data_IF_361793361456
#
_entry.id   IF_361793361456
#
_cell.length_a   1.000
_cell.length_b   1.000
_cell.length_c   1.000
_cell.angle_alpha   90.00
_cell.angle_beta   90.00
_cell.angle_gamma   90.00
#
_symmetry.space_group_name_H-M   'P 1'
#
loop_
_entity.id
_entity.type
_entity.pdbx_description
1 polymer ?
#
# COMPACT_ATOMS: atom_id res chain seq x y z
N UNK A 1 -14.41 -31.43 -15.32
CA UNK A 1 -14.55 -32.10 -14.52
C UNK A 1 -15.46 -32.54 -14.12
N UNK A 2 -15.91 -34.04 -13.73
CA UNK A 2 -16.93 -34.33 -13.10
C UNK A 2 -16.86 -35.14 -11.78
N UNK A 3 -17.28 -34.55 -10.66
CA UNK A 3 -17.15 -35.67 -9.22
C UNK A 3 -18.55 -35.97 -8.91
N UNK A 4 -18.94 -36.87 -8.16
CA UNK A 4 -20.08 -37.56 -8.26
C UNK A 4 -20.29 -36.74 -6.73
N UNK A 5 -21.18 -36.46 -6.97
CA UNK A 5 -22.39 -36.12 -5.34
C UNK A 5 -22.74 -36.73 -4.29
N UNK A 6 -23.31 -36.41 -3.51
CA UNK A 6 -24.11 -37.34 -2.36
C UNK A 6 -25.00 -38.25 -2.62
N UNK A 7 -25.68 -37.53 -3.67
CA UNK A 7 -26.87 -38.47 -4.20
C UNK A 7 -26.88 -39.61 -4.94
N UNK A 8 -25.72 -39.18 -5.61
CA UNK A 8 -25.04 -40.65 -6.62
C UNK A 8 -24.59 -41.61 -5.87
N UNK A 9 -23.83 -40.98 -4.49
CA UNK A 9 -24.06 -42.36 -3.35
C UNK A 9 -24.60 -42.97 -3.28
N UNK A 10 -25.80 -42.25 -2.94
CA UNK A 10 -27.08 -43.17 -2.72
C UNK A 10 -27.58 -43.63 -3.51
N UNK A 11 -27.83 -43.51 -4.34
CA UNK A 11 -28.12 -44.07 -5.34
C UNK A 11 -27.87 -45.22 -5.66
N UNK A 12 -25.93 -45.34 -6.06
CA UNK A 12 -25.19 -46.18 -5.91
C UNK A 12 -25.79 -47.18 -4.65
N UNK A 13 -25.78 -46.88 -3.23
CA UNK A 13 -26.03 -47.44 -2.14
C UNK A 13 -27.18 -48.44 -1.90
N UNK A 14 -28.44 -47.59 -2.90
CA UNK A 14 -29.78 -48.08 -2.55
C UNK A 14 -30.43 -48.52 -3.72
N UNK A 15 -29.55 -48.17 -4.69
CA UNK A 15 -29.90 -48.96 -6.22
C UNK A 15 -29.03 -50.29 -6.66
N UNK A 16 -27.94 -49.91 -6.39
CA UNK A 16 -27.03 -51.38 -6.66
C UNK A 16 -26.93 -52.57 -5.64
N UNK A 17 -26.89 -52.00 -4.56
CA UNK A 17 -26.18 -52.95 -3.51
C UNK A 17 -27.35 -54.03 -2.59
N UNK A 18 -28.56 -53.61 -2.59
CA UNK A 18 -29.58 -54.19 -2.24
C UNK A 18 -30.01 -55.36 -3.92
N UNK A 19 -30.31 -54.62 -4.69
CA UNK A 19 -30.63 -55.48 -5.70
C UNK A 19 -29.97 -56.82 -6.19
N UNK A 20 -28.59 -56.70 -6.12
CA UNK A 20 -27.57 -57.21 -6.54
C UNK A 20 -27.17 -58.28 -5.12
N UNK A 21 -27.44 -58.10 -4.04
CA UNK A 21 -27.48 -58.89 -2.75
C UNK A 21 -28.51 -59.58 -3.07
N UNK A 22 -30.61 -59.06 -3.23
CA UNK A 22 -31.14 -59.97 -3.51
C UNK A 22 -30.92 -61.16 -5.13
N UNK A 23 -30.21 -60.72 -5.71
CA UNK A 23 -29.99 -61.19 -7.56
C UNK A 23 -28.83 -62.36 -6.83
N UNK A 24 -28.15 -62.45 -5.67
CA UNK A 24 -26.99 -63.12 -5.45
C UNK A 24 -27.59 -64.49 -4.68
N UNK A 25 -28.25 -63.87 -3.72
CA UNK A 25 -29.55 -65.02 -2.82
C UNK A 25 -30.70 -65.59 -3.51
N UNK A 26 -31.47 -64.83 -4.27
CA UNK A 26 -32.13 -65.51 -5.27
C UNK A 26 -32.36 -65.45 -6.93
N UNK A 27 -31.76 -66.22 -7.13
CA UNK A 27 -31.22 -66.84 -8.54
C UNK A 27 -32.44 -66.14 -9.92
N UNK A 28 -34.32 -66.28 -9.37
CA UNK A 28 -35.13 -65.92 -10.58
C UNK A 28 -34.91 -64.36 -10.61
N UNK A 29 -34.15 -63.83 -9.18
CA UNK A 29 -33.75 -62.44 -9.94
C UNK A 29 -33.10 -61.62 -10.11
N UNK A 30 -31.84 -62.18 -10.52
CA UNK A 30 -30.41 -62.23 -11.08
C UNK A 30 -31.02 -60.83 -11.94
N UNK A 31 -31.63 -61.43 -13.29
CA UNK A 31 -31.74 -60.93 -14.50
C UNK A 31 -32.71 -59.22 -14.39
N UNK A 32 -33.18 -59.68 -13.56
CA UNK A 32 -33.93 -57.94 -13.16
C UNK A 32 -33.09 -57.17 -11.88
N UNK A 33 -31.68 -57.27 -11.43
CA UNK A 33 -31.15 -57.28 -10.68
C UNK A 33 -29.79 -56.31 -11.33
N UNK A 34 -29.19 -57.18 -12.96
CA UNK A 34 -28.76 -56.98 -13.90
C UNK A 34 -29.29 -55.60 -14.61
N UNK A 35 -30.44 -55.57 -14.95
CA UNK A 35 -30.88 -54.72 -15.96
C UNK A 35 -31.25 -53.20 -14.86
N UNK A 36 -31.42 -53.47 -13.40
CA UNK A 36 -31.54 -52.52 -12.71
C UNK A 36 -30.46 -51.33 -12.85
N UNK A 37 -29.59 -52.27 -12.36
CA UNK A 37 -27.57 -52.03 -12.67
C UNK A 37 -27.25 -51.31 -13.65
N UNK A 38 -27.58 -51.67 -15.33
CA UNK A 38 -26.84 -51.33 -16.52
C UNK A 38 -28.14 -50.19 -16.48
N UNK A 39 -29.69 -49.78 -16.07
CA UNK A 39 -29.98 -48.45 -16.29
C UNK A 39 -29.73 -47.66 -15.53
N UNK A 40 -29.41 -47.53 -13.83
CA UNK A 40 -28.58 -46.82 -13.49
C UNK A 40 -27.22 -46.29 -14.09
N UNK A 41 -26.42 -47.46 -13.89
CA UNK A 41 -25.46 -47.07 -14.74
C UNK A 41 -25.41 -45.87 -16.32
N UNK A 42 -25.91 -46.31 -16.93
CA UNK A 42 -26.70 -45.98 -18.14
C UNK A 42 -27.44 -44.45 -17.87
N UNK A 43 -28.13 -44.24 -17.10
CA UNK A 43 -28.88 -43.20 -16.63
C UNK A 43 -27.61 -41.94 -15.97
N UNK A 44 -26.47 -42.41 -15.11
CA UNK A 44 -25.64 -41.82 -15.02
C UNK A 44 -24.90 -41.14 -15.91
N UNK A 45 -24.26 -42.10 -16.82
CA UNK A 45 -23.25 -41.55 -17.76
C UNK A 45 -24.30 -40.86 -19.14
N UNK A 46 -25.46 -40.79 -19.05
CA UNK A 46 -26.29 -39.78 -19.65
C UNK A 46 -26.43 -38.75 -19.21
N UNK A 47 -26.49 -38.64 -17.91
CA UNK A 47 -26.68 -37.32 -17.25
C UNK A 47 -24.79 -36.41 -17.39
N UNK A 48 -24.11 -37.20 -16.89
CA UNK A 48 -22.74 -36.42 -17.16
C UNK A 48 -22.32 -36.35 -18.56
N UNK A 49 -22.83 -36.94 -19.71
CA UNK A 49 -22.70 -36.47 -21.01
C UNK A 49 -23.13 -35.75 -21.47
N UNK A 50 -24.89 -35.25 -21.43
CA UNK A 50 -25.62 -33.89 -21.49
C UNK A 50 -25.33 -32.78 -20.90
N UNK A 51 -24.32 -32.89 -19.68
CA UNK A 51 -23.73 -31.61 -19.08
C UNK A 51 -22.31 -31.54 -19.06
N UNK A 52 -21.47 -32.29 -20.29
CA UNK A 52 -19.77 -32.30 -20.13
C UNK A 52 -19.80 -30.62 -20.93
N UNK A 53 -20.75 -29.92 -21.92
CA UNK A 53 -20.76 -28.79 -22.09
C UNK A 53 -21.33 -27.99 -21.67
N UNK A 54 -21.76 -27.71 -20.45
CA UNK A 54 -22.77 -26.41 -19.79
C UNK A 54 -22.48 -25.67 -19.84
N UNK A 55 -21.04 -25.21 -19.79
CA UNK A 55 -20.21 -24.17 -19.65
C UNK A 55 -20.59 -22.95 -20.77
N UNK A 56 -21.01 -23.49 -21.88
CA UNK A 56 -20.83 -22.96 -23.61
C UNK A 56 -21.87 -21.88 -23.37
N UNK A 57 -21.75 -20.58 -23.67
CA UNK A 57 -22.70 -19.56 -23.29
C UNK A 57 -22.76 -19.08 -21.88
N UNK A 58 -22.11 -19.53 -21.10
CA UNK A 58 -21.77 -18.85 -20.05
C UNK A 58 -20.56 -17.42 -20.09
N UNK A 59 -20.95 -16.43 -19.70
CA UNK A 59 -19.79 -15.44 -19.32
C UNK A 59 -19.29 -14.84 -18.01
N UNK A 60 -18.12 -15.01 -17.76
CA UNK A 60 -17.98 -14.18 -16.37
C UNK A 60 -17.43 -13.30 -16.84
N UNK A 61 -17.79 -11.91 -16.38
CA UNK A 61 -16.45 -10.55 -16.56
C UNK A 61 -16.78 -10.22 -15.36
N UNK A 62 -15.16 -9.73 -15.54
CA UNK A 62 -15.00 -8.55 -13.70
C UNK A 62 -14.08 -7.63 -14.74
N UNK A 63 -14.36 -6.17 -13.77
CA UNK A 63 -13.43 -5.54 -14.00
C UNK A 63 -11.82 -5.58 -14.27
N UNK A 64 -11.42 -4.79 -15.53
CA UNK A 64 -10.11 -5.06 -15.78
C UNK A 64 -9.05 -5.08 -14.85
N UNK A 65 -9.53 -3.83 -13.45
CA UNK A 65 -8.64 -3.03 -12.99
C UNK A 65 -9.81 -2.95 -11.50
N UNK A 66 -9.61 -3.53 -10.36
CA UNK A 66 -10.14 -2.97 -9.08
C UNK A 66 -8.98 -2.38 -8.18
N UNK A 67 -9.34 -1.30 -7.79
CA UNK A 67 -8.88 -0.43 -6.47
C UNK A 67 -9.48 -1.18 -5.20
N UNK A 68 -8.48 -1.62 -4.21
CA UNK A 68 -9.01 -1.75 -2.92
C UNK A 68 -8.09 -1.00 -1.95
N UNK A 69 -8.20 -0.85 -0.97
CA UNK A 69 -6.81 -0.29 0.05
C UNK A 69 -7.05 -1.67 1.25
N UNK A 70 -5.73 -1.37 2.07
CA UNK A 70 -5.30 -2.52 2.82
C UNK A 70 -6.15 -2.43 4.00
N UNK A 71 -6.23 -3.63 4.71
CA UNK A 71 -7.00 -3.30 6.03
C UNK A 71 -8.48 -2.81 6.00
N UNK A 72 -9.25 -2.59 4.89
CA UNK A 72 -10.37 -1.80 4.46
C UNK A 72 -11.33 -3.07 3.96
N UNK A 73 -12.69 -3.24 4.22
CA UNK A 73 -13.29 -4.34 3.72
C UNK A 73 -13.86 -3.36 2.30
N UNK A 74 -13.49 -4.31 0.99
CA UNK A 74 -13.81 -3.88 -0.70
C UNK A 74 -14.58 -4.94 -0.60
N UNK A 75 -15.27 -4.48 -1.71
CA UNK A 75 -16.29 -5.37 -2.72
C UNK A 75 -15.37 -5.71 -4.02
N UNK A 76 -15.70 -6.95 -4.74
CA UNK A 76 -14.50 -8.10 -6.10
C UNK A 76 -15.89 -7.73 -6.69
N UNK A 77 -16.53 -7.57 -7.66
CA UNK A 77 -17.47 -7.20 -7.68
C UNK A 77 -17.21 -8.33 -9.77
N UNK A 78 -18.27 -9.36 -9.96
CA UNK A 78 -18.22 -9.84 -11.21
C UNK A 78 -19.52 -10.04 -11.79
N UNK A 79 -19.92 -10.03 -12.87
CA UNK A 79 -21.21 -10.11 -13.36
C UNK A 79 -21.60 -11.35 -14.30
N UNK A 80 -21.77 -12.30 -14.02
CA UNK A 80 -22.03 -13.54 -14.38
C UNK A 80 -23.38 -13.75 -15.97
N UNK A 81 -23.23 -13.90 -16.26
CA UNK A 81 -24.47 -13.96 -17.75
C UNK A 81 -24.31 -15.15 -18.45
N UNK A 82 -25.56 -15.78 -18.61
CA UNK A 82 -25.95 -17.16 -19.41
C UNK A 82 -26.74 -16.42 -20.87
N UNK A 83 -25.97 -16.48 -21.92
CA UNK A 83 -26.66 -15.85 -23.30
C UNK A 83 -28.23 -17.58 -23.47
N UNK A 84 -28.12 -18.51 -22.69
CA UNK A 84 -28.82 -19.69 -23.49
C UNK A 84 -30.05 -19.46 -22.52
N UNK A 85 -30.07 -19.03 -21.34
CA UNK A 85 -31.33 -18.35 -20.38
C UNK A 85 -31.27 -19.51 -20.07
N UNK A 86 -31.03 -20.16 -19.09
CA UNK A 86 -31.20 -21.21 -18.60
C UNK A 86 -30.99 -21.43 -16.99
N UNK A 87 -31.90 -22.14 -16.47
CA UNK A 87 -31.94 -21.96 -14.66
C UNK A 87 -30.88 -22.84 -14.10
N UNK A 88 -29.48 -22.18 -14.03
CA UNK A 88 -28.07 -22.90 -13.53
C UNK A 88 -28.93 -22.31 -12.15
N UNK A 89 -27.84 -23.13 -10.77
CA UNK A 89 -27.12 -22.95 -9.86
C UNK A 89 -25.50 -23.35 -9.56
N UNK A 90 -24.72 -21.82 -10.04
CA UNK A 90 -23.46 -21.77 -9.92
C UNK A 90 -22.90 -21.60 -8.15
N UNK A 91 -21.82 -22.12 -8.15
CA UNK A 91 -20.83 -21.85 -7.58
C UNK A 91 -19.51 -21.19 -8.01
N UNK A 92 -19.20 -20.37 -7.87
CA UNK A 92 -18.28 -19.29 -8.14
C UNK A 92 -16.80 -19.59 -7.24
N UNK A 93 -15.92 -20.11 -7.59
CA UNK A 93 -14.76 -19.29 -6.43
C UNK A 93 -13.10 -18.46 -7.67
N UNK A 94 -12.75 -18.36 -7.04
CA UNK A 94 -11.01 -18.39 -7.89
C UNK A 94 -10.13 -18.90 -7.19
N UNK A 95 -8.96 -19.15 -7.46
CA UNK A 95 -7.66 -19.56 -6.46
C UNK A 95 -7.29 -18.77 -5.63
N UNK A 96 -7.36 -19.11 -4.67
CA UNK A 96 -6.65 -18.63 -3.54
C UNK A 96 -5.54 -17.53 -3.81
N UNK A 97 -5.89 -16.12 -3.80
CA UNK A 97 -4.93 -15.17 -3.56
C UNK A 97 -4.10 -14.84 -2.25
N UNK A 98 -3.34 -15.09 -2.30
CA UNK A 98 -2.47 -14.85 -0.84
C UNK A 98 -2.39 -13.22 -0.86
N UNK A 99 -2.93 -12.74 0.33
CA UNK A 99 -3.09 -11.31 0.80
C UNK A 99 -4.27 -10.76 0.47
N UNK A 100 -5.14 -11.45 -0.13
CA UNK A 100 -6.82 -10.65 -0.18
C UNK A 100 -7.51 -10.65 0.86
N UNK A 101 -7.55 -12.12 1.53
CA UNK A 101 -8.53 -12.05 2.85
C UNK A 101 -10.12 -12.15 2.72
N UNK A 102 -10.33 -12.93 1.62
CA UNK A 102 -11.65 -13.45 1.38
C UNK A 102 -12.47 -13.74 2.54
N UNK A 103 -13.85 -13.48 2.73
CA UNK A 103 -14.74 -13.53 3.75
C UNK A 103 -15.83 -14.90 3.58
N UNK A 104 -15.84 -15.29 2.41
CA UNK A 104 -15.91 -16.36 1.39
C UNK A 104 -14.98 -16.92 0.13
N UNK A 105 -14.90 -18.21 0.12
CA UNK A 105 -14.40 -18.46 -1.16
C UNK A 105 -15.23 -18.94 -1.90
N UNK A 106 -16.51 -19.14 -2.03
CA UNK A 106 -17.64 -19.71 -2.74
C UNK A 106 -18.72 -18.89 -2.40
N UNK A 107 -18.88 -17.91 -4.04
CA UNK A 107 -20.33 -17.19 -3.92
C UNK A 107 -20.94 -17.92 -4.89
N UNK A 108 -22.62 -18.15 -4.06
CA UNK A 108 -23.54 -18.64 -5.03
C UNK A 108 -24.21 -17.40 -5.82
N UNK A 109 -24.57 -18.24 -7.06
CA UNK A 109 -25.27 -17.57 -8.02
C UNK A 109 -26.43 -18.64 -8.42
N UNK A 110 -27.74 -17.91 -8.43
CA UNK A 110 -29.02 -18.67 -9.24
C UNK A 110 -29.39 -17.78 -10.16
N UNK A 111 -28.98 -18.47 -11.32
CA UNK A 111 -29.35 -17.71 -12.76
C UNK A 111 -31.01 -18.20 -13.39
N UNK A 112 -31.81 -17.47 -13.70
CA UNK A 112 -32.83 -17.63 -14.15
C UNK A 112 -33.51 -17.24 -15.73
N UNK A 113 -34.25 -17.51 -16.28
CA UNK A 113 -34.39 -17.85 -17.80
C UNK A 113 -34.71 -15.98 -17.67
N UNK A 114 -35.41 -15.39 -16.44
CA UNK A 114 -35.55 -14.22 -16.45
C UNK A 114 -34.38 -13.22 -15.64
N UNK A 115 -33.41 -13.31 -15.57
CA UNK A 115 -32.50 -13.25 -14.99
C UNK A 115 -31.28 -13.73 -15.40
N UNK A 116 -31.19 -13.44 -16.86
CA UNK A 116 -29.95 -13.96 -16.95
C UNK A 116 -28.68 -13.70 -16.95
N UNK A 117 -28.41 -12.65 -16.94
CA UNK A 117 -27.64 -11.79 -15.89
C UNK A 117 -27.29 -11.42 -14.82
N UNK A 118 -26.65 -11.76 -13.24
CA UNK A 118 -26.51 -11.21 -12.05
C UNK A 118 -25.30 -10.48 -11.65
N UNK A 119 -25.59 -9.60 -11.00
CA UNK A 119 -24.14 -8.60 -10.25
C UNK A 119 -23.82 -9.49 -9.24
N UNK A 120 -22.78 -9.91 -8.75
CA UNK A 120 -22.38 -10.68 -7.53
C UNK A 120 -20.86 -10.16 -7.14
N UNK A 121 -20.69 -9.79 -5.94
CA UNK A 121 -19.25 -9.34 -5.19
C UNK A 121 -19.26 -10.43 -4.27
N UNK A 122 -17.96 -10.59 -4.01
CA UNK A 122 -17.16 -11.11 -2.60
C UNK A 122 -16.76 -10.14 -1.79
N UNK A 123 -16.98 -10.37 -0.84
CA UNK A 123 -16.06 -9.01 0.76
C UNK A 123 -15.30 -9.61 0.63
N UNK A 124 -13.88 -8.60 0.79
CA UNK A 124 -12.79 -9.18 1.13
C UNK A 124 -12.00 -7.96 2.03
N UNK A 125 -11.07 -8.72 2.82
CA UNK A 125 -10.59 -7.43 3.22
C UNK A 125 -8.72 -7.94 3.44
N UNK A 126 -8.04 -7.18 2.35
CA UNK A 126 -6.94 -7.59 1.94
C UNK A 126 -5.95 -7.01 2.89
N UNK A 127 -5.04 -7.40 3.58
CA UNK A 127 -4.09 -7.32 4.20
C UNK A 127 -2.79 -6.70 4.13
N UNK A 128 -2.76 -7.58 2.78
CA UNK A 128 -0.98 -6.55 2.44
C UNK A 128 -1.52 -5.74 0.65
N UNK A 129 -0.89 -4.99 0.65
CA UNK A 129 -0.51 -4.08 -0.30
C UNK A 129 0.24 -4.69 -1.63
N UNK A 130 -0.24 -4.37 -2.84
CA UNK A 130 0.58 -4.30 -3.57
C UNK A 130 -0.34 -5.03 -5.06
N UNK A 131 -0.07 -5.92 -5.72
CA UNK A 131 -0.70 -6.12 -7.02
C UNK A 131 -1.05 -7.41 -6.99
N UNK A 132 -2.26 -7.84 -7.03
CA UNK A 132 -2.88 -9.29 -6.94
C UNK A 132 -3.45 -9.88 -8.50
N UNK A 133 -3.29 -10.60 -9.09
CA UNK A 133 -3.89 -11.01 -10.48
C UNK A 133 -4.43 -12.14 -10.08
N UNK A 134 -5.99 -12.12 -10.74
CA UNK A 134 -7.04 -13.58 -10.83
C UNK A 134 -6.57 -13.70 -12.59
N UNK A 135 -6.23 -14.78 -12.78
CA UNK A 135 -6.29 -15.25 -14.12
C UNK A 135 -6.89 -16.68 -14.48
N UNK A 136 -8.04 -17.02 -13.41
CA UNK A 136 -8.78 -18.16 -13.40
C UNK A 136 -9.77 -18.00 -12.65
N UNK A 137 -11.25 -18.15 -13.19
CA UNK A 137 -12.41 -18.42 -11.88
C UNK A 137 -12.43 -19.65 -12.41
N UNK A 138 -13.12 -20.49 -11.07
CA UNK A 138 -13.52 -22.09 -11.10
C UNK A 138 -14.90 -21.96 -10.50
N UNK A 139 -15.66 -22.67 -11.70
CA UNK A 139 -17.21 -22.75 -11.61
C UNK A 139 -17.77 -23.84 -11.35
N UNK A 140 -18.56 -24.19 -10.59
CA UNK A 140 -19.38 -25.65 -10.35
C UNK A 140 -20.79 -25.41 -10.58
N UNK A 141 -21.69 -26.31 -10.82
CA UNK A 141 -22.96 -26.74 -11.09
C UNK A 141 -23.19 -28.01 -11.12
N UNK A 142 -24.61 -28.42 -10.48
CA UNK A 142 -25.10 -29.55 -10.46
C UNK A 142 -25.39 -29.78 -11.83
N UNK A 143 -25.45 -31.32 -12.15
CA UNK A 143 -25.60 -31.82 -13.26
C UNK A 143 -27.70 -32.11 -13.11
N UNK A 144 -28.36 -32.38 -14.59
CA UNK A 144 -29.58 -31.97 -14.74
C UNK A 144 -30.57 -33.04 -13.64
N UNK A 145 -29.92 -34.28 -13.05
CA UNK A 145 -30.71 -35.13 -12.14
C UNK A 145 -29.62 -35.04 -10.87
N UNK A 146 -28.90 -34.23 -10.81
CA UNK A 146 -28.11 -33.80 -10.01
C UNK A 146 -27.38 -35.15 -9.02
N UNK A 147 -26.82 -35.87 -9.89
CA UNK A 147 -26.02 -37.02 -9.72
C UNK A 147 -24.39 -36.61 -9.75
N UNK A 148 -24.00 -35.91 -10.64
CA UNK A 148 -22.95 -34.89 -10.69
C UNK A 148 -22.58 -33.72 -10.30
N UNK A 149 -21.58 -33.23 -10.19
CA UNK A 149 -21.08 -31.71 -9.82
C UNK A 149 -20.67 -31.70 -11.47
N UNK A 150 -20.44 -30.78 -12.01
CA UNK A 150 -19.83 -30.47 -13.07
C UNK A 150 -18.80 -28.88 -12.79
N UNK A 151 -17.89 -29.13 -12.92
CA UNK A 151 -16.73 -28.34 -12.87
C UNK A 151 -15.70 -27.84 -13.91
N UNK A 152 -15.88 -26.76 -13.99
CA UNK A 152 -15.68 -25.65 -15.59
C UNK A 152 -14.33 -24.58 -14.76
N UNK A 153 -13.56 -24.41 -15.48
CA UNK A 153 -12.50 -23.18 -15.46
C UNK A 153 -12.24 -22.66 -16.50
N UNK A 154 -12.96 -21.04 -16.05
CA UNK A 154 -13.12 -20.03 -17.14
C UNK A 154 -11.58 -18.98 -17.28
N UNK A 155 -10.50 -18.58 -17.81
CA UNK A 155 -9.92 -17.59 -17.68
C UNK A 155 -10.35 -16.01 -17.50
N UNK A 156 -9.74 -15.48 -16.54
CA UNK A 156 -10.59 -14.47 -15.91
C UNK A 156 -9.11 -12.92 -16.17
N UNK A 157 -9.09 -12.17 -16.75
CA UNK A 157 -8.05 -11.02 -16.20
C UNK A 157 -8.30 -9.98 -15.86
N UNK A 158 -8.58 -9.95 -14.40
CA UNK A 158 -8.92 -9.06 -13.42
C UNK A 158 -7.18 -8.87 -12.66
N UNK A 159 -7.22 -7.31 -12.30
CA UNK A 159 -5.65 -7.05 -11.72
C UNK A 159 -6.65 -6.19 -10.78
N UNK A 160 -5.80 -6.46 -9.77
CA UNK A 160 -6.42 -5.83 -7.64
C UNK A 160 -5.47 -5.05 -7.63
N UNK A 161 -5.52 -3.96 -7.66
CA UNK A 161 -4.29 -2.86 -6.76
C UNK A 161 -4.81 -2.67 -5.42
N UNK A 162 -3.83 -2.77 -4.41
CA UNK A 162 -4.18 -2.73 -3.00
C UNK A 162 -3.02 -1.89 -2.81
N UNK A 163 -3.77 -0.85 -1.93
CA UNK A 163 -3.31 0.81 -1.64
C UNK A 163 -2.75 0.45 -0.46
N UNK A 164 -2.22 1.35 0.08
CA UNK A 164 -1.72 1.27 1.62
C UNK A 164 -2.85 1.57 2.28
N UNK A 165 -3.47 1.48 3.77
CA UNK A 165 -4.11 2.10 4.50
C UNK A 165 -4.09 3.56 4.81
N UNK A 166 -4.27 4.86 4.69
CA UNK A 166 -3.78 5.86 5.34
C UNK A 166 -4.45 6.37 6.13
N UNK A 167 -6.03 5.59 6.99
CA UNK A 167 -7.06 5.85 7.68
C UNK A 167 -6.54 6.66 9.53
N UNK A 168 -5.81 5.52 9.34
CA UNK A 168 -5.56 5.67 11.19
C UNK A 168 -4.47 6.65 11.63
N UNK A 169 -2.79 6.75 10.82
CA UNK A 169 -2.43 7.87 10.71
C UNK A 169 -2.46 9.20 10.43
N UNK A 170 -3.92 9.27 9.29
CA UNK A 170 -4.87 10.44 9.02
C UNK A 170 -5.16 11.04 10.35
N UNK A 171 -5.80 10.69 11.11
CA UNK A 171 -6.51 10.98 11.82
C UNK A 171 -5.33 11.86 13.22
N UNK A 172 -4.70 11.02 13.21
CA UNK A 172 -2.78 11.44 14.12
C UNK A 172 -2.50 12.93 13.32
N UNK A 173 -1.83 12.71 11.83
CA UNK A 173 -1.32 13.32 11.39
C UNK A 173 -2.43 15.20 11.20
N UNK A 174 -3.66 14.86 11.04
CA UNK A 174 -4.58 15.85 11.03
C UNK A 174 -5.17 16.22 12.50
N UNK A 175 -4.37 15.77 13.96
CA UNK A 175 -4.21 16.56 14.98
C UNK A 175 -3.43 16.81 14.99
N UNK A 176 -2.35 16.51 14.89
CA UNK A 176 -1.06 17.66 14.82
C UNK A 176 -1.03 18.86 13.98
N UNK A 177 -1.59 18.71 12.51
CA UNK A 177 -2.09 19.68 11.94
C UNK A 177 -3.20 20.66 12.42
N UNK A 178 -3.89 20.19 13.03
CA UNK A 178 -4.65 21.05 14.03
C UNK A 178 -4.10 21.95 14.99
N UNK A 179 -3.29 21.44 15.74
CA UNK A 179 -2.77 21.99 17.18
C UNK A 179 -1.59 22.81 16.84
N UNK A 180 -0.80 22.70 15.81
CA UNK A 180 -0.26 23.56 15.73
C UNK A 180 -0.50 24.56 13.95
N UNK A 181 -1.77 24.72 13.45
CA UNK A 181 -2.19 25.21 12.39
C UNK A 181 -3.64 25.78 12.67
N UNK A 182 -3.48 26.41 13.44
CA UNK A 182 -4.03 28.09 13.73
C UNK A 182 -3.08 29.05 13.06
N UNK A 183 -2.21 28.63 12.12
CA UNK A 183 -1.97 29.68 11.36
C UNK A 183 -2.60 29.72 10.05
N UNK A 184 -3.25 30.60 10.25
CA UNK A 184 -4.85 30.83 9.50
C UNK A 184 -4.22 30.95 7.72
N UNK A 185 -4.91 30.82 7.01
CA UNK A 185 -4.74 31.05 5.76
C UNK A 185 -4.62 32.72 5.15
N UNK A 186 -4.35 33.46 6.61
CA UNK A 186 -3.82 34.45 6.10
C UNK A 186 -2.47 34.09 5.73
N UNK A 187 -1.55 33.83 4.61
CA UNK A 187 -1.07 34.31 3.45
C UNK A 187 -0.24 35.18 3.91
N UNK A 188 0.58 35.95 4.70
CA UNK A 188 1.41 36.75 5.48
C UNK A 188 2.18 37.11 3.98
N UNK A 189 1.18 38.09 2.95
CA UNK A 189 1.96 38.42 1.73
C UNK A 189 3.23 39.15 1.83
N UNK A 190 4.54 38.74 2.13
CA UNK A 190 5.58 38.90 2.08
C UNK A 190 6.56 39.58 0.85
N UNK A 191 6.07 40.80 0.76
CA UNK A 191 6.88 41.28 -0.21
C UNK A 191 8.43 41.65 -0.37
N UNK A 192 8.85 40.86 -0.98
CA UNK A 192 10.14 40.36 -1.43
C UNK A 192 11.20 40.81 -2.31
N UNK A 193 11.87 39.99 -2.44
CA UNK A 193 12.58 39.91 -4.22
C UNK A 193 12.78 38.83 -5.12
N UNK A 194 11.06 38.72 -5.02
CA UNK A 194 10.54 37.68 -6.07
C UNK A 194 11.01 37.81 -7.90
N UNK A 195 10.31 36.92 -8.03
CA UNK A 195 10.36 37.02 -9.70
C UNK A 195 8.96 36.92 -10.28
N UNK A 196 7.58 36.72 -9.25
CA UNK A 196 6.45 36.80 -9.85
C UNK A 196 5.59 38.15 -9.23
N UNK A 197 5.05 38.72 -10.09
CA UNK A 197 4.63 40.20 -10.12
C UNK A 197 3.43 39.96 -9.45
N UNK A 198 3.39 40.58 -8.31
CA UNK A 198 2.14 40.74 -7.62
C UNK A 198 1.28 42.16 -7.87
N UNK A 199 2.17 43.86 -7.44
CA UNK A 199 1.01 44.60 -7.98
C UNK A 199 1.75 46.37 -8.12
N UNK A 200 1.05 47.15 -8.45
CA UNK A 200 2.04 48.65 -8.63
C UNK A 200 1.52 49.11 -7.59
N UNK A 201 2.65 49.56 -6.60
CA UNK A 201 2.05 50.48 -5.75
C UNK A 201 3.13 51.41 -5.55
N UNK A 202 2.93 52.85 -5.06
CA UNK A 202 3.83 53.82 -5.07
C UNK A 202 5.28 53.72 -4.54
N UNK A 203 6.23 54.11 -4.78
CA UNK A 203 7.96 53.93 -4.01
C UNK A 203 7.41 54.72 -2.96
N UNK A 204 8.09 54.09 -1.91
CA UNK A 204 8.88 54.25 -0.33
C UNK A 204 10.50 54.31 -0.31
N UNK A 205 10.71 55.28 0.12
CA UNK A 205 12.16 55.28 0.45
C UNK A 205 12.77 54.32 1.00
N UNK A 206 13.81 53.21 -0.03
CA UNK A 206 14.39 52.38 0.61
C UNK A 206 14.06 51.44 -0.59
N UNK A 207 13.03 51.52 -1.84
CA UNK A 207 12.52 50.32 -2.55
C UNK A 207 13.88 50.44 -3.46
N UNK A 208 13.91 49.57 -4.05
CA UNK A 208 14.99 49.53 -5.41
C UNK A 208 14.31 50.09 -6.53
N UNK A 209 15.38 51.49 -6.84
CA UNK A 209 15.57 51.90 -8.55
C UNK A 209 15.14 51.32 -9.81
N UNK A 210 15.48 49.76 -9.13
CA UNK A 210 15.18 48.77 -10.47
C UNK A 210 14.10 48.14 -10.32
N UNK A 211 13.14 48.42 -9.30
CA UNK A 211 11.95 48.02 -9.51
C UNK A 211 11.17 49.10 -10.09
N UNK A 212 11.59 49.87 -10.42
CA UNK A 212 10.61 51.24 -10.76
C UNK A 212 10.07 50.41 -12.63
N UNK A 213 8.13 50.89 -12.37
CA UNK A 213 7.61 50.37 -13.16
C UNK A 213 7.57 51.90 -14.10
N UNK A 214 8.60 52.24 -14.98
CA UNK A 214 8.36 53.64 -15.70
C UNK A 214 7.19 54.17 -15.88
N UNK A 215 6.50 52.94 -16.84
CA UNK A 215 5.33 53.36 -17.93
C UNK A 215 4.32 53.45 -17.11
N UNK A 216 4.04 52.78 -15.84
CA UNK A 216 3.03 53.52 -14.61
C UNK A 216 3.38 54.57 -14.32
N UNK A 217 4.57 54.98 -13.49
CA UNK A 217 5.15 56.64 -13.33
C UNK A 217 4.87 57.31 -14.19
N UNK A 218 5.41 57.03 -15.68
CA UNK A 218 4.56 58.24 -16.26
C UNK A 218 3.18 58.57 -16.84
N UNK A 219 2.47 57.89 -16.64
CA UNK A 219 0.66 57.78 -16.14
C UNK A 219 0.56 58.23 -15.17
N UNK A 220 0.91 58.16 -14.18
CA UNK A 220 0.25 58.72 -12.46
C UNK A 220 0.89 59.84 -12.44
N UNK A 221 2.12 60.09 -12.90
CA UNK A 221 3.13 61.32 -12.72
C UNK A 221 3.68 61.45 -11.06
N UNK A 222 3.37 59.91 -10.26
CA UNK A 222 4.24 59.87 -9.11
C UNK A 222 5.08 58.52 -9.30
N UNK A 223 6.27 58.21 -8.65
CA UNK A 223 7.22 57.23 -8.98
C UNK A 223 6.17 55.99 -8.24
N UNK A 224 6.06 54.66 -9.17
CA UNK A 224 5.30 53.64 -8.98
C UNK A 224 6.55 52.18 -8.79
N UNK A 225 6.25 51.45 -7.95
CA UNK A 225 7.40 50.01 -7.93
C UNK A 225 6.72 49.20 -7.92
N UNK A 226 6.92 47.99 -9.06
CA UNK A 226 7.02 46.61 -9.03
C UNK A 226 7.04 46.26 -7.86
N UNK A 227 6.13 45.19 -6.97
CA UNK A 227 6.08 44.77 -5.92
C UNK A 227 5.55 42.91 -6.56
N UNK A 228 6.98 42.61 -6.16
CA UNK A 228 6.93 41.04 -6.73
C UNK A 228 6.72 39.93 -5.20
N UNK A 229 5.54 39.21 -5.38
CA UNK A 229 5.65 37.80 -4.56
C UNK A 229 7.09 37.03 -4.31
N UNK A 230 7.23 36.80 -3.28
CA UNK A 230 8.40 35.90 -2.96
C UNK A 230 7.83 34.40 -3.37
N UNK A 231 8.24 33.32 -4.61
CA UNK A 231 7.75 32.14 -5.17
C UNK A 231 7.58 31.45 -3.83
N UNK A 232 6.45 31.18 -2.80
CA UNK A 232 6.17 30.32 -1.64
C UNK A 232 6.45 28.81 -2.11
N UNK A 233 5.93 28.27 -3.79
CA UNK A 233 6.38 27.03 -3.75
C UNK A 233 7.85 25.91 -3.74
N UNK A 234 7.72 25.37 -2.27
CA UNK A 234 9.01 24.68 -2.09
C UNK A 234 9.10 23.44 -2.52
N UNK A 235 9.93 22.74 -3.09
CA UNK A 235 9.94 21.41 -3.57
C UNK A 235 10.56 20.48 -2.31
N UNK A 236 9.66 19.62 -2.12
CA UNK A 236 9.86 18.35 -1.19
C UNK A 236 10.28 17.43 -1.75
N UNK A 237 11.36 16.80 -1.44
CA UNK A 237 11.44 15.51 -1.82
C UNK A 237 11.52 14.39 -0.82
N UNK A 238 10.48 12.85 -0.52
CA UNK A 238 10.76 12.33 0.34
C UNK A 238 11.60 11.47 -0.70
N UNK A 239 12.20 10.71 0.34
CA UNK A 239 13.24 9.22 0.02
C UNK A 239 13.18 8.76 0.50
N UNK A 240 12.97 7.18 -0.28
CA UNK A 240 12.32 6.08 0.59
C UNK A 240 13.31 4.63 0.34
N UNK A 241 13.86 4.29 1.45
CA UNK A 241 14.51 3.21 1.53
C UNK A 241 14.11 1.90 1.38
N UNK A 242 13.99 1.21 -0.02
CA UNK A 242 13.58 -0.41 0.04
C UNK A 242 14.72 -1.45 0.13
N UNK A 243 15.41 -0.97 0.40
CA UNK A 243 16.97 -1.67 1.09
C UNK A 243 16.30 -3.07 2.73
N UNK A 244 17.14 -3.67 2.75
CA UNK A 244 17.08 -4.77 3.18
C UNK A 244 16.69 -4.22 4.83
N UNK A 245 17.09 -2.76 5.16
CA UNK A 245 16.68 -2.46 6.54
C UNK A 245 15.47 -2.14 6.95
N UNK A 246 14.54 -1.98 5.84
CA UNK A 246 13.20 -1.29 5.76
C UNK A 246 12.53 -2.72 5.85
N UNK A 247 12.69 -3.45 5.74
CA UNK A 247 12.51 -4.93 5.94
C UNK A 247 11.61 -5.69 7.49
N UNK A 248 12.43 -4.67 8.48
CA UNK A 248 13.16 -4.92 9.86
C UNK A 248 11.33 -4.46 10.27
N UNK A 249 10.95 -5.30 11.24
CA UNK A 249 9.67 -4.84 12.12
C UNK A 249 10.19 -3.97 13.21
N UNK A 250 9.33 -2.69 13.15
CA UNK A 250 9.33 -2.40 14.41
C UNK A 250 8.87 -2.43 16.13
N UNK A 251 8.63 -3.61 16.24
CA UNK A 251 8.58 -4.49 17.53
C UNK A 251 9.85 -4.80 17.75
N UNK A 252 10.20 -4.40 19.16
CA UNK A 252 11.63 -4.71 19.89
C UNK A 252 11.93 -6.65 19.25
N UNK A 253 13.22 -6.44 20.02
CA UNK A 253 13.13 -8.23 20.15
C UNK A 253 12.10 -8.85 21.53
N UNK A 254 11.16 -9.72 21.09
CA UNK A 254 10.65 -10.36 21.87
C UNK A 254 11.29 -11.96 21.97
N UNK A 255 11.22 -12.01 23.05
CA UNK A 255 12.18 -13.37 23.54
C UNK A 255 11.28 -14.63 22.60
N UNK A 256 9.99 -14.80 22.36
CA UNK A 256 8.83 -15.57 21.87
C UNK A 256 9.09 -15.49 19.80
N UNK A 257 10.34 -15.53 19.60
CA UNK A 257 10.09 -15.36 18.07
C UNK A 257 9.40 -16.45 17.46
N UNK A 258 9.53 -17.60 17.74
CA UNK A 258 8.30 -18.76 17.15
C UNK A 258 6.71 -18.12 17.37
N UNK A 259 6.45 -18.08 18.65
CA UNK A 259 4.89 -17.51 19.00
C UNK A 259 4.73 -16.27 18.35
N UNK A 260 5.63 -14.95 18.12
CA UNK A 260 5.09 -13.79 17.25
C UNK A 260 5.01 -13.86 16.12
N UNK A 261 5.53 -15.19 15.03
CA UNK A 261 5.34 -15.24 13.90
C UNK A 261 4.16 -16.23 13.27
N UNK A 262 3.43 -17.01 14.76
CA UNK A 262 2.35 -17.28 14.35
C UNK A 262 1.15 -16.86 14.93
N UNK A 263 1.48 -15.64 16.38
CA UNK A 263 -0.08 -14.85 16.77
C UNK A 263 -0.02 -13.68 16.24
N UNK A 264 1.07 -13.03 15.47
CA UNK A 264 1.11 -11.75 15.20
C UNK A 264 1.08 -11.65 13.63
N UNK A 265 0.48 -11.73 12.76
CA UNK A 265 0.74 -12.01 11.17
C UNK A 265 0.71 -10.23 10.89
N UNK A 266 0.46 -9.67 11.29
CA UNK A 266 0.06 -7.76 11.41
C UNK A 266 1.04 -6.99 11.65
N UNK A 267 2.16 -7.45 12.28
CA UNK A 267 3.18 -6.24 12.11
C UNK A 267 3.59 -5.52 11.20
N UNK A 268 3.62 -4.48 10.49
CA UNK A 268 3.92 -3.96 9.48
C UNK A 268 5.20 -3.61 9.33
N UNK A 269 5.81 -3.95 8.57
CA UNK A 269 7.35 -3.51 8.12
C UNK A 269 7.63 -2.20 8.21
N UNK A 270 8.90 -1.68 8.22
CA UNK A 270 9.16 0.28 8.27
C UNK A 270 8.97 0.72 7.07
N UNK A 271 8.76 -0.43 5.86
CA UNK A 271 8.68 -0.06 4.52
C UNK A 271 7.38 0.34 4.66
N UNK A 272 6.46 -0.18 5.11
CA UNK A 272 4.82 0.06 5.48
C UNK A 272 4.60 1.77 5.99
N UNK A 273 5.45 1.55 7.19
CA UNK A 273 5.51 3.51 7.83
C UNK A 273 6.22 4.19 6.87
N UNK A 274 7.09 3.90 6.09
CA UNK A 274 7.90 4.80 5.23
C UNK A 274 6.87 4.86 3.74
N UNK A 275 6.43 4.06 3.47
CA UNK A 275 5.25 4.54 2.45
C UNK A 275 4.15 5.40 2.96
N UNK A 276 3.64 4.95 4.12
CA UNK A 276 1.98 5.44 4.86
C UNK A 276 2.56 7.24 5.01
N UNK A 277 3.74 7.62 5.69
CA UNK A 277 4.54 8.79 5.94
C UNK A 277 4.52 9.49 4.36
N UNK A 278 4.85 8.86 3.59
CA UNK A 278 5.43 9.84 2.53
C UNK A 278 3.88 9.75 1.83
N UNK A 279 3.16 9.06 1.48
CA UNK A 279 1.68 9.40 0.89
C UNK A 279 0.97 10.94 1.50
N UNK A 280 0.87 10.30 3.37
CA UNK A 280 0.38 11.47 4.07
C UNK A 280 1.36 12.75 3.70
N UNK A 281 2.82 13.23 3.53
CA UNK A 281 3.31 14.18 3.82
C UNK A 281 2.82 14.77 1.87
N UNK A 282 2.61 13.59 1.20
CA UNK A 282 2.60 14.27 -0.04
C UNK A 282 1.35 15.62 0.09
N UNK A 283 0.16 14.71 0.81
CA UNK A 283 -1.18 14.97 0.99
C UNK A 283 -1.49 16.15 1.62
N UNK A 284 -0.52 16.72 2.77
CA UNK A 284 -0.02 18.00 3.64
C UNK A 284 0.99 18.61 2.34
N UNK A 285 1.85 18.62 1.94
CA UNK A 285 2.49 19.42 1.20
C UNK A 285 1.74 19.88 -0.43
N UNK A 286 1.08 18.90 -0.78
CA UNK A 286 -0.30 19.50 -1.62
C UNK A 286 -1.15 20.85 -1.30
N UNK A 287 -1.71 20.65 0.52
CA UNK A 287 -2.79 21.53 0.68
C UNK A 287 -2.16 22.58 1.37
N UNK A 288 -0.65 22.52 1.43
CA UNK A 288 0.63 23.73 1.68
C UNK A 288 0.60 24.57 0.45
N UNK A 289 0.69 24.10 -0.73
CA UNK A 289 0.98 24.52 -2.03
C UNK A 289 2.27 24.29 -2.82
N UNK A 290 3.27 23.25 -2.05
CA UNK A 290 4.36 22.91 -2.33
C UNK A 290 4.19 21.71 -3.30
N UNK A 291 5.45 21.74 -3.81
CA UNK A 291 5.47 20.85 -4.80
C UNK A 291 6.08 19.15 -4.68
N UNK A 292 5.41 18.47 -4.14
CA UNK A 292 5.60 17.11 -3.93
C UNK A 292 6.73 16.14 -4.86
N UNK A 293 7.74 15.84 -4.21
CA UNK A 293 8.15 14.90 -5.17
C UNK A 293 8.55 13.48 -4.49
N UNK A 294 9.21 11.97 -4.78
CA UNK A 294 9.56 10.97 -4.60
C UNK A 294 10.83 10.63 -5.02
N UNK A 295 11.16 9.81 -4.38
CA UNK A 295 12.63 9.38 -4.33
C UNK A 295 12.56 7.63 -3.76
N UNK A 296 12.98 6.41 -4.29
CA UNK A 296 12.93 5.32 -4.12
C UNK A 296 14.42 4.77 -4.15
N UNK A 297 14.92 4.08 -2.89
CA UNK A 297 16.36 3.26 -3.63
C UNK A 297 16.27 2.28 -2.74
N UNK A 298 17.30 1.60 -3.17
CA UNK A 298 18.01 0.43 -1.92
C UNK A 298 19.53 0.70 -2.73
N UNK A 299 20.14 -0.93 -3.16
CA UNK A 299 21.25 -0.26 -3.48
C UNK A 299 21.89 0.46 -5.08
N UNK A 300 20.36 1.20 -5.49
CA UNK A 300 20.35 2.13 -6.86
C UNK A 300 19.00 2.53 -6.65
N UNK A 301 18.74 4.11 -7.52
CA UNK A 301 17.65 4.19 -7.95
C UNK A 301 16.53 3.57 -7.88
N UNK A 302 15.52 3.10 -8.13
CA UNK A 302 14.66 2.09 -8.50
C UNK A 302 13.70 3.32 -9.02
N UNK A 303 12.97 4.26 -8.30
CA UNK A 303 11.84 4.94 -8.90
C UNK A 303 12.22 6.63 -8.47
N UNK A 304 12.06 7.26 -9.37
CA UNK A 304 12.66 8.81 -8.95
C UNK A 304 11.16 9.79 -9.89
N UNK A 305 9.89 10.38 -8.87
CA UNK A 305 9.19 10.91 -9.55
C UNK A 305 9.19 12.70 -9.20
N UNK A 306 9.55 12.70 -10.18
CA UNK A 306 10.35 14.70 -10.03
C UNK A 306 9.05 15.59 -9.23
N UNK A 307 9.17 16.36 -8.45
CA UNK A 307 8.09 17.19 -7.80
C UNK A 307 7.55 18.12 -8.72
N UNK A 308 6.20 17.70 -8.22
CA UNK A 308 4.89 18.08 -8.66
C UNK A 308 3.68 18.53 -7.85
N UNK A 309 2.78 19.70 -8.35
CA UNK A 309 1.48 19.07 -7.95
C UNK A 309 0.68 18.76 -8.56
N UNK A 310 -0.83 18.22 -7.53
CA UNK A 310 -1.97 18.06 -8.31
C UNK A 310 -2.09 16.20 -7.97
N UNK A 311 -4.04 16.54 -8.68
CA UNK A 311 -4.12 14.48 -8.44
C UNK A 311 -3.91 13.36 -9.30
N UNK A 312 -3.36 14.17 -10.28
CA UNK A 312 -2.94 13.19 -11.15
C UNK A 312 -1.22 12.73 -10.96
N UNK A 313 -0.48 13.56 -10.26
CA UNK A 313 0.43 13.30 -9.40
C UNK A 313 0.78 13.06 -8.36
N UNK A 314 -0.55 12.57 -7.46
CA UNK A 314 -0.53 11.67 -6.26
C UNK A 314 -0.69 10.84 -6.51
N UNK A 315 -1.74 10.14 -7.84
CA UNK A 315 -1.92 8.79 -8.19
C UNK A 315 -0.25 8.29 -8.48
N UNK A 316 0.33 9.18 -9.39
CA UNK A 316 1.65 8.61 -9.96
C UNK A 316 2.39 8.06 -8.43
N UNK A 317 2.21 8.96 -7.72
CA UNK A 317 3.34 8.86 -6.37
C UNK A 317 2.65 7.09 -5.88
N UNK A 318 1.28 6.94 -5.76
CA UNK A 318 0.59 6.18 -5.36
C UNK A 318 1.30 4.62 -6.04
N UNK A 319 1.38 4.37 -7.26
CA UNK A 319 1.31 3.89 -8.47
C UNK A 319 2.96 3.76 -8.12
N UNK A 320 3.96 4.52 -8.23
CA UNK A 320 5.35 4.00 -7.55
C UNK A 320 5.57 3.28 -6.30
N UNK A 321 4.55 3.56 -5.47
CA UNK A 321 4.78 3.13 -4.25
C UNK A 321 3.96 1.47 -3.87
N UNK A 322 2.56 1.32 -4.91
CA UNK A 322 2.13 0.47 -4.06
C UNK A 322 2.75 -0.88 -4.09
N UNK A 323 3.01 -1.10 -5.47
CA UNK A 323 4.63 -2.65 -5.94
C UNK A 323 5.54 -2.98 -4.67
N UNK A 324 6.10 -1.88 -4.30
CA UNK A 324 7.19 -1.59 -3.39
C UNK A 324 7.16 -2.94 -2.69
N UNK A 325 8.14 -3.53 -2.60
CA UNK A 325 8.85 -4.71 -1.88
C UNK A 325 10.00 -4.13 -0.81
N UNK A 326 10.17 -4.80 0.20
CA UNK A 326 12.16 -4.74 0.58
C UNK A 326 12.56 -5.53 -0.39
N UNK A 327 13.59 -5.13 -0.69
CA UNK A 327 14.84 -5.77 -1.28
C UNK A 327 15.93 -6.45 -0.02
N UNK A 328 16.33 -7.74 -0.36
CA UNK A 328 16.97 -7.90 0.53
C UNK A 328 18.72 -7.29 -0.04
N UNK A 329 19.26 -6.44 -0.03
CA UNK A 329 20.08 -5.84 -0.71
C UNK A 329 20.47 -4.34 0.78
N UNK A 330 21.69 -3.96 0.63
CA UNK A 330 22.35 -3.44 1.38
C UNK A 330 22.23 -1.78 0.80
N UNK A 331 21.90 -0.75 1.45
CA UNK A 331 21.68 0.55 0.95
C UNK A 331 23.05 1.02 0.35
N UNK A 332 22.95 1.90 -0.97
CA UNK A 332 24.40 2.41 -1.56
C UNK A 332 24.13 3.84 -1.15
N UNK A 333 24.21 4.33 -0.38
CA UNK A 333 24.21 6.23 -0.57
C UNK A 333 25.12 6.97 -1.61
N UNK A 334 26.27 6.71 -1.79
CA UNK A 334 27.18 7.40 -2.60
C UNK A 334 26.49 7.48 -4.35
N UNK A 335 25.72 6.02 -4.54
CA UNK A 335 25.13 6.26 -5.67
C UNK A 335 23.63 7.42 -5.52
N UNK A 336 23.17 6.57 -4.43
CA UNK A 336 22.06 7.59 -4.39
C UNK A 336 22.16 9.46 -3.93
N UNK A 337 23.36 9.98 -3.23
CA UNK A 337 23.12 11.51 -3.31
C UNK A 337 24.05 12.01 -4.47
N UNK A 338 24.84 10.77 -5.34
CA UNK A 338 25.71 11.26 -6.44
C UNK A 338 23.91 11.65 -7.93
N UNK A 339 22.96 10.87 -7.72
CA UNK A 339 21.81 10.64 -8.36
C UNK A 339 21.08 12.25 -7.72
N UNK A 340 20.99 12.38 -6.43
CA UNK A 340 20.35 13.65 -6.23
C UNK A 340 21.13 14.73 -6.56
N UNK A 341 22.45 14.99 -6.56
CA UNK A 341 23.27 16.13 -6.68
C UNK A 341 23.22 16.69 -8.71
N UNK A 342 23.28 15.47 -9.44
CA UNK A 342 22.76 15.42 -10.88
C UNK A 342 21.51 15.71 -11.17
N UNK A 343 20.66 15.51 -10.68
CA UNK A 343 18.88 15.48 -11.06
C UNK A 343 18.40 16.52 -10.35
N UNK A 344 18.77 16.96 -8.68
CA UNK A 344 18.19 18.31 -8.09
C UNK A 344 19.30 19.60 -8.18
N UNK A 345 18.52 20.29 -9.19
CA UNK A 345 19.08 22.02 -9.30
C UNK A 345 19.32 22.84 -8.32
N UNK A 346 17.76 22.74 -7.97
CA UNK A 346 16.83 23.53 -7.13
C UNK A 346 17.33 23.50 -5.52
N UNK A 347 17.89 24.46 -5.10
CA UNK A 347 17.17 23.76 -3.36
C UNK A 347 15.87 23.50 -3.05
N UNK A 348 15.68 22.27 -1.80
CA UNK A 348 14.58 21.54 -1.88
C UNK A 348 15.01 20.76 -0.42
N UNK A 349 13.60 20.78 0.01
CA UNK A 349 13.63 19.89 1.32
C UNK A 349 13.92 18.44 0.97
N UNK A 350 14.71 17.37 1.72
CA UNK A 350 14.93 16.09 1.59
C UNK A 350 14.86 15.44 2.83
N UNK A 351 13.89 14.90 2.76
CA UNK A 351 13.00 14.01 3.68
C UNK A 351 13.47 12.69 3.47
N UNK A 352 14.49 12.00 4.40
CA UNK A 352 14.89 10.60 4.19
C UNK A 352 14.10 10.12 5.19
N UNK A 353 13.58 8.86 4.60
CA UNK A 353 12.80 7.74 5.64
C UNK A 353 13.84 6.49 5.51
N UNK A 354 14.96 6.50 6.54
CA UNK A 354 15.90 5.21 5.91
C UNK A 354 16.08 4.85 8.08
N UNK A 355 17.02 3.79 7.83
CA UNK A 355 17.42 3.09 9.14
C UNK A 355 18.92 3.48 8.90
N UNK A 356 19.38 3.95 9.99
CA UNK A 356 21.04 4.07 10.18
C UNK A 356 21.27 3.35 11.65
N UNK A 357 21.00 2.64 12.49
CA UNK A 357 21.41 1.67 13.35
C UNK A 357 22.43 0.41 13.32
N UNK A 358 22.67 0.51 11.54
CA UNK A 358 24.17 -0.27 11.97
C UNK A 358 25.50 0.85 11.47
N UNK A 359 26.06 0.74 12.56
CA UNK A 359 26.90 1.57 12.01
C UNK A 359 28.05 2.11 11.18
N UNK A 360 28.31 0.86 10.31
CA UNK A 360 29.55 0.82 8.69
C UNK A 360 28.17 1.61 7.79
N UNK A 361 26.95 1.61 7.87
CA UNK A 361 25.55 2.18 7.31
C UNK A 361 25.63 3.56 7.35
N UNK A 362 25.77 4.02 9.00
CA UNK A 362 25.99 5.21 9.23
C UNK A 362 26.94 6.24 8.99
N UNK A 363 28.04 5.54 9.18
CA UNK A 363 29.41 6.07 8.70
C UNK A 363 29.41 6.27 7.17
N UNK A 364 29.06 5.37 6.50
CA UNK A 364 28.78 5.67 4.79
C UNK A 364 27.68 6.64 4.60
N UNK A 365 26.78 6.95 4.84
CA UNK A 365 26.05 7.98 5.09
C UNK A 365 26.59 9.17 5.23
N UNK A 366 27.46 9.42 6.84
CA UNK A 366 27.77 10.31 7.54
C UNK A 366 28.97 10.90 6.30
N UNK A 367 29.43 10.21 6.25
CA UNK A 367 30.63 10.81 5.11
C UNK A 367 30.49 11.01 3.36
N UNK A 368 29.03 10.74 2.68
CA UNK A 368 28.78 11.83 1.55
C UNK A 368 27.53 12.72 1.23
N UNK A 369 26.82 12.46 2.57
CA UNK A 369 25.48 13.51 3.33
C UNK A 369 26.42 15.27 2.40
N UNK A 370 27.55 14.95 3.40
CA UNK A 370 28.02 16.48 2.79
C UNK A 370 27.58 17.20 1.02
N UNK A 371 28.01 15.89 0.38
CA UNK A 371 27.65 16.36 -0.77
C UNK A 371 26.10 16.83 -1.29
N UNK A 372 25.50 16.94 -0.20
CA UNK A 372 24.22 17.40 -0.62
C UNK A 372 23.36 18.08 -0.12
N UNK A 373 23.92 18.11 1.60
CA UNK A 373 24.03 19.32 2.21
C UNK A 373 23.94 20.85 2.36
N UNK A 374 24.99 20.97 1.57
CA UNK A 374 25.00 22.37 1.24
C UNK A 374 24.42 22.49 0.30
N UNK A 375 23.66 22.31 -0.92
CA UNK A 375 22.58 22.94 -1.37
C UNK A 375 20.88 22.66 -0.91
N UNK A 376 21.03 21.46 -0.17
CA UNK A 376 19.60 21.16 0.21
C UNK A 376 19.17 21.47 1.66
N UNK A 377 18.41 21.45 1.97
CA UNK A 377 17.92 21.03 3.86
C UNK A 377 17.82 19.74 3.72
N UNK A 378 18.13 18.94 4.92
CA UNK A 378 18.34 17.66 5.09
C UNK A 378 17.84 16.90 5.66
N UNK A 379 16.72 16.48 6.28
CA UNK A 379 16.56 15.46 7.27
C UNK A 379 16.29 14.08 7.20
N UNK A 380 16.64 13.52 8.05
CA UNK A 380 16.83 12.13 8.68
C UNK A 380 15.52 11.81 9.47
N UNK A 381 14.94 10.47 9.52
CA UNK A 381 13.81 10.44 10.14
C UNK A 381 14.15 8.98 10.31
N UNK A 382 14.65 8.46 11.37
CA UNK A 382 15.07 6.79 12.04
C UNK A 382 13.82 6.42 13.22
N UNK A 383 13.45 5.89 13.08
CA UNK A 383 12.39 4.67 13.53
C UNK A 383 12.78 4.00 14.55
N UNK A 384 13.04 4.11 15.45
CA UNK A 384 13.55 3.29 16.79
C UNK A 384 12.39 2.26 17.12
N UNK A 385 12.83 0.93 17.92
CA UNK A 385 12.55 0.29 17.99
C UNK A 385 11.69 0.97 20.19
N UNK A 386 10.50 0.08 20.37
CA UNK A 386 10.26 0.73 21.20
C UNK A 386 11.57 0.11 22.69
N UNK A 387 11.55 0.67 23.73
CA UNK A 387 12.87 0.43 24.50
C UNK A 387 14.29 1.03 24.50
N UNK A 388 14.17 1.41 23.39
CA UNK A 388 16.14 2.08 22.87
C UNK A 388 16.10 3.49 23.57
N UNK A 389 16.24 3.85 24.72
CA UNK A 389 16.01 4.78 25.79
C UNK A 389 17.58 4.79 26.57
N UNK A 390 18.01 5.80 27.52
CA UNK A 390 19.07 5.79 28.17
C UNK A 390 18.77 4.95 29.58
N UNK A 391 20.06 4.18 30.29
CA UNK A 391 20.08 3.26 31.08
C UNK A 391 19.51 3.29 32.14
N UNK A 392 18.63 4.33 32.66
CA UNK A 392 17.99 4.62 34.06
C UNK A 392 16.33 5.01 33.67
N UNK A 393 15.70 4.33 32.64
CA UNK A 393 14.49 5.03 31.93
C UNK A 393 13.31 4.07 33.02
N UNK A 394 12.28 4.45 32.75
CA UNK A 394 11.47 3.82 34.04
C UNK A 394 10.93 2.22 33.46
N UNK A 395 11.70 1.41 32.82
CA UNK A 395 11.32 0.36 32.68
C UNK A 395 11.64 -0.70 33.55
N UNK A 396 10.82 -1.28 34.57
CA UNK A 396 11.31 -2.52 35.41
C UNK A 396 11.65 -3.67 34.92
N UNK A 397 12.72 -3.91 35.69
CA UNK A 397 13.81 -4.94 35.06
C UNK A 397 12.89 -6.25 36.51
N UNK A 398 12.77 -7.48 35.55
CA UNK A 398 11.52 -8.30 36.57
C UNK A 398 13.31 -9.37 36.45
N UNK A 399 13.74 -9.49 35.00
CA UNK A 399 15.09 -10.96 34.67
C UNK A 399 16.19 -9.91 34.47
N UNK A 400 17.58 -11.06 34.70
CA UNK A 400 18.46 -11.14 34.26
C UNK A 400 18.55 -10.62 32.58
N UNK A 401 17.81 -11.54 31.98
CA UNK A 401 17.63 -11.18 30.32
C UNK A 401 16.91 -9.72 30.33
N UNK A 402 16.20 -9.34 30.80
CA UNK A 402 15.87 -7.65 30.96
C UNK A 402 16.87 -6.59 31.04
N UNK A 403 17.98 -6.69 32.33
CA UNK A 403 19.10 -6.21 32.15
C UNK A 403 19.94 -6.09 30.40
N UNK A 404 20.29 -7.68 30.23
CA UNK A 404 20.82 -7.16 28.92
C UNK A 404 20.02 -6.96 27.86
N UNK A 405 18.93 -6.77 27.57
CA UNK A 405 17.98 -6.13 26.38
C UNK A 405 18.05 -5.07 26.81
N UNK A 406 17.71 -4.47 27.98
CA UNK A 406 18.24 -2.69 28.26
C UNK A 406 19.40 -2.13 27.99
N UNK A 407 20.42 -2.80 28.16
CA UNK A 407 21.65 -2.83 27.79
C UNK A 407 22.15 -2.85 26.72
N UNK A 408 21.76 -3.58 25.72
CA UNK A 408 21.61 -3.28 24.23
C UNK A 408 20.83 -2.29 23.75
N UNK A 409 19.66 -2.00 24.24
CA UNK A 409 19.07 -0.96 23.79
C UNK A 409 19.45 0.51 24.50
N UNK A 410 20.11 0.59 25.26
CA UNK A 410 21.23 1.83 25.71
C UNK A 410 22.47 1.65 24.74
N UNK A 411 22.93 1.10 24.45
CA UNK A 411 24.03 0.75 23.64
C UNK A 411 23.41 1.41 21.83
N UNK A 412 22.11 1.22 21.34
CA UNK A 412 22.16 1.27 20.22
C UNK A 412 21.39 2.90 20.32
N UNK A 413 20.96 3.28 21.28
CA UNK A 413 20.44 4.82 21.86
C UNK A 413 21.95 5.78 21.91
N UNK A 414 23.13 5.08 22.36
CA UNK A 414 24.18 5.69 22.55
C UNK A 414 24.47 6.37 20.94
N UNK A 415 24.70 4.79 20.14
CA UNK A 415 24.96 4.84 18.86
C UNK A 415 24.64 5.86 18.34
N UNK A 416 22.70 6.17 18.27
CA UNK A 416 22.42 6.90 17.24
C UNK A 416 22.54 8.18 17.92
N UNK A 417 22.49 8.74 19.10
CA UNK A 417 22.78 9.72 19.58
C UNK A 417 24.36 10.75 19.38
N UNK A 418 25.20 9.86 18.68
CA UNK A 418 26.42 10.01 18.46
C UNK A 418 26.37 10.39 17.20
N UNK A 419 25.92 9.72 16.47
CA UNK A 419 25.39 9.81 14.31
C UNK A 419 24.64 11.15 14.64
N UNK A 420 24.12 11.76 15.78
CA UNK A 420 23.13 12.62 15.68
C UNK A 420 23.53 13.83 15.70
N UNK A 421 24.81 13.87 16.45
CA UNK A 421 25.83 14.70 16.84
C UNK A 421 26.94 15.21 15.82
N UNK A 422 27.06 13.87 14.96
CA UNK A 422 28.17 14.09 13.89
C UNK A 422 27.32 14.49 13.02
N UNK A 423 26.05 13.75 12.51
CA UNK A 423 25.65 15.09 11.29
C UNK A 423 25.14 16.16 11.49
N UNK A 424 24.86 16.24 12.75
CA UNK A 424 24.41 18.05 13.40
C UNK A 424 25.72 18.86 12.46
N UNK A 425 26.76 18.52 13.19
CA UNK A 425 28.27 19.46 12.30
C UNK A 425 27.86 19.59 10.97
N UNK A 426 27.58 18.61 10.22
CA UNK A 426 27.43 18.93 8.71
C UNK A 426 26.11 19.60 8.18
N UNK A 427 24.72 20.07 9.27
CA UNK A 427 23.78 20.54 9.06
C UNK A 427 22.64 19.82 8.73
N UNK A 428 22.74 18.47 9.15
CA UNK A 428 21.70 17.93 8.66
C UNK A 428 21.02 17.37 10.32
N UNK A 429 19.70 17.47 9.91
CA UNK A 429 18.89 17.16 11.41
C UNK A 429 18.72 15.75 10.90
N UNK A 430 18.68 15.07 11.99
CA UNK A 430 18.61 13.54 12.45
C UNK A 430 17.20 13.79 13.36
N UNK A 431 16.20 13.03 13.28
CA UNK A 431 15.80 12.80 14.77
C UNK A 431 14.91 11.16 14.78
N UNK A 432 14.75 11.04 15.74
CA UNK A 432 14.46 9.42 16.41
C UNK A 432 12.21 9.53 15.98
N UNK A 433 12.22 8.45 15.58
CA UNK A 433 10.50 8.42 16.23
C UNK A 433 9.76 7.32 16.28
N UNK A 434 9.13 7.52 17.28
CA UNK A 434 8.33 6.00 17.70
C UNK A 434 7.27 5.45 16.61
N UNK A 435 6.79 4.53 16.03
CA UNK A 435 6.42 3.63 15.29
C UNK A 435 5.28 4.75 15.30
N UNK A 436 4.71 4.78 16.75
CA UNK A 436 3.09 4.81 16.56
C UNK A 436 2.88 7.13 15.98
N UNK A 437 4.18 7.35 16.30
CA UNK A 437 3.65 8.81 15.88
C UNK A 437 4.45 8.97 14.81
N UNK A 438 5.22 8.61 14.52
CA UNK A 438 6.27 8.48 13.05
C UNK A 438 5.62 9.66 12.01
N UNK A 439 4.36 9.52 11.42
CA UNK A 439 3.39 10.28 10.20
C UNK A 439 3.59 11.29 11.06
N UNK A 440 2.84 11.69 12.19
CA UNK A 440 2.48 12.73 12.59
C UNK A 440 3.67 13.67 12.94
N UNK A 441 5.10 13.16 13.60
CA UNK A 441 6.29 13.90 14.16
C UNK A 441 6.83 14.28 12.72
N UNK A 442 6.96 13.70 11.73
CA UNK A 442 7.33 13.73 9.99
C UNK A 442 6.87 14.98 9.70
N UNK A 443 5.32 15.43 9.69
CA UNK A 443 4.07 16.32 9.19
C UNK A 443 4.60 17.37 10.23
N UNK A 444 4.81 17.38 11.53
CA UNK A 444 5.31 18.04 12.61
C UNK A 444 6.32 19.26 12.10
N UNK A 445 7.69 17.92 11.96
CA UNK A 445 8.91 18.55 11.05
C UNK A 445 9.04 19.58 9.81
N UNK A 446 8.00 19.08 8.87
CA UNK A 446 7.80 19.84 7.28
C UNK A 446 7.43 21.28 8.00
N UNK A 447 5.97 20.84 8.43
CA UNK A 447 5.79 22.52 9.16
C UNK A 447 6.56 23.65 9.92
N UNK A 448 7.19 22.92 10.90
CA UNK A 448 8.34 23.80 11.40
C UNK A 448 9.47 24.24 10.21
N UNK A 449 9.73 23.51 9.21
CA UNK A 449 10.67 24.01 8.55
C UNK A 449 9.78 25.19 7.85
N UNK A 450 8.99 25.08 7.29
CA UNK A 450 7.92 25.85 6.28
C UNK A 450 7.82 27.54 7.51
N UNK A 451 7.31 27.15 8.72
CA UNK A 451 7.15 28.18 9.54
C UNK A 451 8.33 28.80 9.69
N UNK A 452 9.65 28.45 9.72
CA UNK A 452 10.97 28.82 10.00
C UNK A 452 11.63 29.23 8.75
N UNK A 453 11.05 29.16 7.53
CA UNK A 453 11.31 29.60 5.95
C UNK A 453 12.93 29.40 6.12
N UNK A 454 13.03 28.28 6.12
CA UNK A 454 14.55 27.54 6.06
C UNK A 454 14.75 27.00 4.73
N UNK A 455 13.57 27.33 3.63
CA UNK A 455 14.16 26.98 2.52
C UNK A 455 14.30 28.14 1.64
#
# INVERSE_FOLDING_TARGET
MIAPTRRFMWVVALGILPPAALGAFFPPFAALAILATVLIIAGAIYDAATNLKWWTGLTLTFPKTIRLTSRIEGDLTCTVEDTRKRKLNLRIGFTSAPGLGLKQDILEARLTPEKSAILKSWKCCPYRRGRIVIEHAYLETDSRLKLWHVRGRMPVACEIKVYPNLGSDRKSASAAFLNRGRVGEKSIRQIGKGREFEMLREYMHGDSYEDIHWRATAKRRSPVTKVFQIERTQEVYVIVDSSRLSARRPGGYTRDREIAEEVLPEQESLLERYITAAMLLHQVAHHQGDLFGLLVFDDRVKNFVRARGGKAHYSACAEALYTLQPNMVTPDFEELFSFIRLRLRKRALLIFLTNLDDPVIAESFSKHVEMISRQHLVMINVITPKGVEPLFGKTEVNDLDDIYLQLAYHFQWEQIRDLEKSLKTSGVHLQQLTNERACADIISQYMQVKQKQML
#
